data_IF_126880377632
#
_entry.id   IF_126880377632
#
_cell.length_a   1.000
_cell.length_b   1.000
_cell.length_c   1.000
_cell.angle_alpha   90.00
_cell.angle_beta   90.00
_cell.angle_gamma   90.00
#
_symmetry.space_group_name_H-M   'P 1'
#
loop_
_entity.id
_entity.type
_entity.pdbx_description
1 polymer ?
#
# COMPACT_ATOMS: atom_id res chain seq x y z
N UNK A 1 16.16 2.87 5.98
CA UNK A 1 15.85 1.54 6.71
C UNK A 1 15.71 2.24 8.04
N UNK A 2 14.42 2.37 8.87
CA UNK A 2 14.29 2.68 10.27
C UNK A 2 15.30 2.00 11.16
N UNK A 3 15.62 3.23 12.04
CA UNK A 3 16.46 3.05 13.02
C UNK A 3 15.68 1.76 14.62
N UNK A 4 16.41 1.12 14.55
CA UNK A 4 16.03 0.08 15.12
C UNK A 4 16.84 0.00 16.72
N UNK A 5 18.16 0.21 17.05
CA UNK A 5 19.16 0.22 17.52
C UNK A 5 18.47 -0.23 19.15
N UNK A 6 17.63 1.25 19.42
CA UNK A 6 16.82 0.69 20.67
C UNK A 6 16.24 0.00 21.07
N UNK A 7 15.60 -1.13 20.01
CA UNK A 7 14.62 -1.82 20.11
C UNK A 7 15.53 -3.45 20.09
N UNK A 8 16.64 -3.26 19.28
CA UNK A 8 17.98 -4.40 19.37
C UNK A 8 18.20 -4.19 20.52
N UNK A 9 18.57 -3.46 21.35
CA UNK A 9 19.35 -3.18 23.04
C UNK A 9 18.29 -3.81 23.69
N UNK A 10 17.02 -3.68 23.62
CA UNK A 10 16.45 -4.48 24.98
C UNK A 10 15.43 -6.00 24.01
N UNK A 11 16.34 -6.57 22.93
CA UNK A 11 16.11 -8.34 22.61
C UNK A 11 14.79 -8.18 21.69
N UNK A 12 14.64 -6.91 21.24
CA UNK A 12 13.40 -7.18 19.81
C UNK A 12 14.06 -7.69 18.60
N UNK A 13 12.91 -8.70 18.37
CA UNK A 13 12.89 -9.19 17.02
C UNK A 13 12.81 -8.53 15.75
N UNK A 14 14.13 -8.42 15.17
CA UNK A 14 14.37 -7.36 14.10
C UNK A 14 14.51 -7.89 12.57
N UNK A 15 13.90 -7.71 11.46
CA UNK A 15 14.16 -7.60 9.98
C UNK A 15 14.51 -7.04 9.38
N UNK A 16 13.87 -6.44 8.31
CA UNK A 16 13.63 -5.17 8.20
C UNK A 16 12.91 -3.75 8.92
N UNK A 17 12.23 -4.14 9.76
CA UNK A 17 12.38 -3.09 10.76
C UNK A 17 12.29 -4.15 12.22
N UNK A 18 11.32 -3.67 13.44
CA UNK A 18 10.46 -3.97 14.78
C UNK A 18 9.61 -5.42 14.07
N UNK A 19 9.59 -6.23 14.11
CA UNK A 19 8.88 -7.37 13.75
C UNK A 19 7.62 -7.30 14.59
N UNK A 20 6.55 -7.37 13.98
CA UNK A 20 5.15 -7.44 15.05
C UNK A 20 3.91 -8.25 14.59
N UNK A 21 3.04 -8.98 15.60
CA UNK A 21 2.03 -9.62 14.69
C UNK A 21 0.54 -8.96 14.38
N UNK A 22 -0.39 -9.23 14.01
CA UNK A 22 -1.59 -8.85 13.60
C UNK A 22 -2.19 -7.73 14.59
N UNK A 23 -1.42 -8.16 16.28
CA UNK A 23 -1.82 -7.17 17.29
C UNK A 23 -1.39 -6.13 17.22
N UNK A 24 0.21 -5.92 16.53
CA UNK A 24 1.03 -5.17 17.09
C UNK A 24 2.06 -5.24 18.23
N UNK A 25 1.88 -6.39 18.13
CA UNK A 25 2.77 -6.91 19.68
C UNK A 25 4.38 -7.06 19.14
N UNK A 26 5.09 -7.10 19.82
CA UNK A 26 6.93 -7.33 19.61
C UNK A 26 6.89 -8.53 20.00
N UNK A 27 8.04 -9.15 19.74
CA UNK A 27 8.55 -10.22 20.35
C UNK A 27 8.88 -10.24 21.90
N UNK A 28 8.47 -9.30 22.41
CA UNK A 28 8.74 -9.07 23.63
C UNK A 28 7.27 -8.61 24.76
N UNK A 29 6.70 -9.29 25.46
CA UNK A 29 5.19 -9.28 26.60
C UNK A 29 5.07 -7.90 26.55
N UNK A 30 3.97 -7.41 26.21
CA UNK A 30 4.13 -6.47 26.87
C UNK A 30 5.01 -4.57 25.65
N UNK A 31 5.22 -5.04 25.00
CA UNK A 31 6.06 -3.91 23.99
C UNK A 31 5.07 -3.71 22.43
N UNK A 32 4.78 -3.02 22.29
CA UNK A 32 4.29 -2.63 21.06
C UNK A 32 5.35 -1.95 19.98
N UNK A 33 5.21 -2.27 18.93
CA UNK A 33 5.71 -1.09 17.76
C UNK A 33 4.42 -0.50 16.67
N UNK A 34 4.88 0.83 16.09
CA UNK A 34 3.59 0.85 15.34
C UNK A 34 4.80 1.97 14.25
N UNK A 35 4.31 2.53 13.35
CA UNK A 35 4.51 3.55 12.86
C UNK A 35 5.83 3.12 11.38
N UNK A 36 6.82 3.87 11.18
CA UNK A 36 8.15 3.94 10.10
C UNK A 36 9.35 2.50 10.64
N UNK A 37 8.86 2.07 11.82
CA UNK A 37 9.86 1.47 12.42
C UNK A 37 9.02 -0.03 12.67
N UNK A 38 7.88 0.03 12.53
CA UNK A 38 7.19 -1.47 12.83
C UNK A 38 7.49 -1.90 11.66
N UNK A 39 7.45 -3.26 11.70
CA UNK A 39 7.60 -4.48 10.21
C UNK A 39 6.38 -5.33 11.05
N UNK A 40 5.35 -5.74 9.26
CA UNK A 40 4.21 -6.47 10.26
C UNK A 40 4.02 -7.18 8.62
N UNK A 41 3.77 -8.52 8.65
CA UNK A 41 3.75 -9.32 7.76
C UNK A 41 4.98 -8.91 6.89
N UNK A 42 6.18 -8.96 7.13
CA UNK A 42 7.21 -8.89 5.97
C UNK A 42 7.07 -7.09 5.00
N UNK A 43 6.85 -6.53 5.46
CA UNK A 43 6.54 -5.10 5.09
C UNK A 43 6.79 -4.10 6.08
N UNK A 44 7.43 -2.83 5.85
CA UNK A 44 7.54 -1.71 6.52
C UNK A 44 6.92 -0.27 5.65
N UNK A 45 6.60 0.59 6.36
CA UNK A 45 5.85 1.44 5.77
C UNK A 45 6.46 3.23 5.35
N UNK A 46 6.89 3.18 4.19
CA UNK A 46 7.56 4.69 4.21
C UNK A 46 6.87 5.74 4.20
N UNK A 47 5.31 5.72 4.88
CA UNK A 47 4.66 7.09 4.73
C UNK A 47 3.53 7.09 6.45
N UNK A 48 3.00 8.03 6.53
CA UNK A 48 2.67 8.41 7.78
C UNK A 48 1.31 7.54 7.86
N UNK A 49 0.33 7.72 7.02
CA UNK A 49 -0.95 6.96 6.77
C UNK A 49 -0.94 5.50 7.71
N UNK A 50 -0.28 4.79 7.04
CA UNK A 50 -0.17 3.33 7.72
C UNK A 50 0.26 3.39 9.45
N UNK A 51 1.06 4.38 9.79
CA UNK A 51 0.90 4.80 11.39
C UNK A 51 -0.13 4.80 12.16
N UNK A 52 -1.08 5.87 11.37
CA UNK A 52 -2.41 6.09 12.20
C UNK A 52 -3.30 5.10 11.95
N UNK A 53 -3.50 4.43 10.86
CA UNK A 53 -4.38 3.43 11.07
C UNK A 53 -3.70 2.03 12.05
N UNK A 54 -2.62 1.74 12.54
CA UNK A 54 -2.03 1.22 13.32
C UNK A 54 -2.16 1.98 14.72
N UNK A 55 -2.20 2.95 14.95
CA UNK A 55 -2.33 3.70 16.09
C UNK A 55 -3.77 3.54 16.44
N UNK A 56 -4.58 3.52 15.74
CA UNK A 56 -6.25 3.90 15.99
C UNK A 56 -6.54 2.29 16.32
N UNK A 57 -5.69 1.17 15.58
CA UNK A 57 -6.05 -0.06 16.12
C UNK A 57 -5.55 -0.58 17.45
N UNK A 58 -4.16 -0.41 17.77
CA UNK A 58 -3.46 -0.57 19.18
C UNK A 58 -4.48 -0.08 19.88
N UNK A 59 -4.97 0.94 20.11
CA UNK A 59 -5.65 2.22 21.02
C UNK A 59 -7.21 1.44 21.30
N UNK A 60 -7.62 0.67 20.35
CA UNK A 60 -8.69 -0.20 20.21
C UNK A 60 -8.59 -1.54 21.16
N UNK A 61 -7.31 -1.67 20.63
CA UNK A 61 -6.51 -3.54 21.63
C UNK A 61 -6.26 -3.15 23.24
N UNK A 62 -6.10 -1.94 23.54
CA UNK A 62 -5.04 -1.23 24.69
C UNK A 62 -6.35 -1.51 25.42
N UNK A 63 -7.37 -0.48 24.85
CA UNK A 63 -8.56 -0.45 25.40
C UNK A 63 -9.39 -2.08 26.10
N UNK A 64 -9.26 -3.22 25.64
CA UNK A 64 -9.65 -4.49 25.99
C UNK A 64 -10.82 -4.54 24.32
N UNK A 65 -10.68 -3.97 23.48
CA UNK A 65 -11.11 -4.33 22.05
C UNK A 65 -10.42 -5.65 21.50
N UNK A 66 -11.53 -6.38 20.47
CA UNK A 66 -10.69 -7.77 19.86
C UNK A 66 -10.34 -6.52 18.24
N UNK A 67 -9.20 -6.09 17.94
CA UNK A 67 -9.34 -5.46 16.86
C UNK A 67 -7.50 -6.17 16.52
N UNK A 68 -7.64 -5.90 14.99
CA UNK A 68 -6.26 -6.87 14.41
C UNK A 68 -6.39 -5.92 13.23
N UNK A 69 -4.95 -5.34 12.93
CA UNK A 69 -4.45 -5.03 11.93
C UNK A 69 -3.78 -5.94 10.81
N UNK A 70 -4.67 -5.55 9.56
CA UNK A 70 -4.53 -6.49 8.40
C UNK A 70 -3.30 -6.31 7.49
N UNK A 71 -2.86 -4.70 7.54
CA UNK A 71 -2.55 -3.63 6.56
C UNK A 71 -3.48 -2.62 6.00
N UNK A 72 -2.45 -1.96 5.46
CA UNK A 72 -3.27 -0.39 5.19
C UNK A 72 -2.78 -0.44 3.25
N UNK A 73 -3.89 -0.21 3.02
CA UNK A 73 -3.15 0.30 1.57
C UNK A 73 -2.71 1.68 1.19
N UNK A 74 -1.73 1.63 0.80
CA UNK A 74 -0.91 2.93 0.63
C UNK A 74 -1.28 3.58 -0.46
N UNK A 75 -1.72 5.16 -0.75
CA UNK A 75 -1.86 5.87 -1.78
C UNK A 75 -0.54 7.02 -1.15
N UNK A 76 -0.09 7.20 -2.35
CA UNK A 76 1.17 8.42 -2.53
C UNK A 76 0.56 9.45 -3.88
N UNK A 77 0.34 10.49 -3.64
CA UNK A 77 -0.02 11.60 -4.95
C UNK A 77 1.51 12.78 -4.59
N UNK A 78 2.35 12.88 -5.67
CA UNK A 78 3.46 13.61 -5.75
C UNK A 78 2.74 14.12 -6.99
N UNK A 79 3.09 15.95 -6.88
CA UNK A 79 3.51 16.57 -7.69
C UNK A 79 4.75 16.87 -8.08
N UNK A 80 5.56 16.32 -9.54
CA UNK A 80 6.71 16.91 -10.05
C UNK A 80 6.55 18.15 -11.08
N UNK A 81 7.01 19.20 -10.46
CA UNK A 81 6.82 20.19 -11.50
C UNK A 81 5.40 20.39 -12.54
N UNK A 82 4.23 20.36 -11.43
CA UNK A 82 2.70 20.74 -11.87
C UNK A 82 2.20 19.35 -12.50
N UNK A 83 3.37 18.25 -12.74
CA UNK A 83 2.74 16.98 -13.33
C UNK A 83 2.55 16.36 -12.46
N UNK A 84 1.21 15.28 -12.35
CA UNK A 84 0.49 14.43 -10.71
C UNK A 84 1.20 13.51 -11.82
N UNK A 85 1.68 12.38 -10.20
CA UNK A 85 2.19 11.08 -10.54
C UNK A 85 1.38 10.74 -9.27
N UNK A 86 1.19 9.48 -9.49
CA UNK A 86 -0.25 9.04 -8.26
C UNK A 86 0.16 7.12 -8.21
N UNK A 87 0.54 6.63 -7.09
CA UNK A 87 0.61 5.47 -7.05
C UNK A 87 -0.11 4.76 -5.98
N UNK A 88 -0.86 3.38 -6.07
CA UNK A 88 -1.72 3.63 -5.04
C UNK A 88 -1.87 1.59 -4.80
N UNK A 89 -1.53 1.22 -3.87
CA UNK A 89 -1.91 -0.07 -3.46
C UNK A 89 -0.27 -0.23 -3.74
N UNK A 90 -0.64 -2.06 -4.68
CA UNK A 90 0.87 -2.99 -5.31
C UNK A 90 1.33 -2.24 -6.43
N UNK A 91 2.46 -1.93 -6.60
CA UNK A 91 3.56 -1.54 -7.58
C UNK A 91 3.79 -2.79 -8.73
N UNK A 92 3.35 -4.01 -8.45
CA UNK A 92 3.32 -5.29 -9.07
C UNK A 92 4.93 -5.69 -9.50
N UNK A 93 5.93 -5.30 -8.61
CA UNK A 93 6.92 -5.87 -8.00
C UNK A 93 7.02 -6.85 -7.47
N UNK A 94 7.78 -8.14 -7.77
CA UNK A 94 8.23 -9.80 -6.42
C UNK A 94 6.66 -10.61 -6.62
N UNK A 95 5.67 -10.69 -6.85
CA UNK A 95 4.71 -11.30 -7.12
C UNK A 95 4.11 -11.96 -8.83
N UNK A 96 4.47 -13.29 -9.13
CA UNK A 96 4.37 -13.81 -10.44
C UNK A 96 2.83 -13.99 -11.03
N UNK A 97 1.76 -13.96 -9.88
CA UNK A 97 0.55 -14.12 -9.74
C UNK A 97 -0.04 -12.65 -10.07
N UNK A 98 0.46 -11.59 -10.17
CA UNK A 98 0.45 -9.91 -10.28
C UNK A 98 0.19 -9.82 -12.00
N UNK A 99 -1.16 -9.82 -12.83
CA UNK A 99 -1.17 -9.11 -14.22
C UNK A 99 -1.07 -7.41 -14.30
N UNK A 100 -0.01 -7.17 -15.08
CA UNK A 100 0.01 -6.12 -15.04
C UNK A 100 -0.85 -5.45 -16.55
N UNK A 101 -1.16 -4.64 -16.30
CA UNK A 101 -1.89 -4.03 -17.76
C UNK A 101 -1.78 -2.35 -17.98
N UNK A 102 -0.88 -1.75 -19.06
CA UNK A 102 -0.36 -0.89 -18.88
C UNK A 102 -0.68 0.18 -20.55
N UNK A 103 -0.97 1.51 -19.81
CA UNK A 103 -1.71 2.44 -21.22
C UNK A 103 -0.25 3.38 -20.95
N UNK A 104 0.06 3.87 -22.19
CA UNK A 104 0.91 4.79 -23.22
C UNK A 104 0.61 5.50 -24.05
N UNK A 105 0.70 7.20 -23.39
CA UNK A 105 0.05 8.08 -24.94
C UNK A 105 1.74 8.80 -24.35
N UNK A 106 2.63 8.93 -25.16
CA UNK A 106 4.02 9.50 -24.94
C UNK A 106 4.14 10.80 -25.44
N UNK A 107 3.06 11.09 -26.38
CA UNK A 107 2.71 12.64 -27.19
C UNK A 107 2.19 13.39 -25.81
N UNK A 108 1.17 12.47 -24.85
CA UNK A 108 0.46 13.38 -23.61
C UNK A 108 1.50 13.24 -22.66
N UNK A 109 2.48 12.63 -22.72
CA UNK A 109 3.24 12.17 -21.29
C UNK A 109 2.45 11.63 -20.47
N UNK A 110 1.30 11.07 -20.88
CA UNK A 110 0.45 9.81 -20.31
C UNK A 110 1.19 8.42 -20.20
N UNK A 111 1.09 7.87 -18.83
CA UNK A 111 1.43 6.69 -18.41
C UNK A 111 0.28 5.96 -17.44
N UNK A 112 -0.36 4.84 -17.55
CA UNK A 112 -1.19 4.31 -16.50
C UNK A 112 -0.79 2.65 -16.78
N UNK A 113 -0.54 2.96 -15.29
CA UNK A 113 -0.46 0.97 -15.18
C UNK A 113 -1.55 0.50 -14.05
N UNK A 114 -2.27 -0.57 -14.05
CA UNK A 114 -3.00 -1.09 -13.00
C UNK A 114 -2.59 -2.80 -12.99
N UNK A 115 -2.36 -2.87 -11.25
CA UNK A 115 -2.13 -4.19 -11.26
C UNK A 115 -3.43 -5.15 -10.77
N UNK A 116 -3.20 -6.53 -11.29
CA UNK A 116 -4.46 -7.23 -10.85
C UNK A 116 -4.13 -8.65 -10.67
N UNK A 117 -4.50 -8.97 -9.27
CA UNK A 117 -4.44 -10.20 -8.86
C UNK A 117 -5.56 -11.54 -8.80
N UNK A 118 -5.72 -12.09 -9.09
CA UNK A 118 -6.74 -13.05 -9.74
C UNK A 118 -7.88 -11.98 -10.35
N UNK A 119 -7.87 -10.97 -11.10
CA UNK A 119 -8.53 -10.18 -11.61
C UNK A 119 -8.99 -8.96 -10.76
N UNK A 120 -8.89 -8.80 -9.68
CA UNK A 120 -8.56 -7.94 -8.38
C UNK A 120 -8.34 -6.69 -8.79
N UNK A 121 -8.36 -5.48 -8.91
CA UNK A 121 -7.55 -4.40 -8.64
C UNK A 121 -6.76 -4.42 -7.05
N UNK A 122 -5.31 -4.67 -7.14
CA UNK A 122 -4.33 -4.09 -6.25
C UNK A 122 -3.70 -3.32 -6.05
N UNK A 123 -3.35 -2.75 -7.25
CA UNK A 123 -2.60 -1.51 -7.51
C UNK A 123 -2.89 -0.55 -8.80
N UNK A 124 -2.54 0.63 -8.61
CA UNK A 124 -2.62 1.80 -9.34
C UNK A 124 -1.15 2.94 -9.62
N UNK A 125 -0.85 2.51 -10.72
CA UNK A 125 0.23 3.86 -11.31
C UNK A 125 -0.01 4.64 -12.34
N UNK A 126 0.17 5.70 -12.12
CA UNK A 126 -0.20 7.01 -13.06
C UNK A 126 0.85 8.05 -12.91
N UNK A 127 1.02 8.95 -14.49
CA UNK A 127 1.49 9.92 -14.52
C UNK A 127 0.81 10.44 -15.68
N UNK A 128 0.69 11.63 -15.19
CA UNK A 128 -0.44 12.75 -16.17
C UNK A 128 -1.71 12.65 -15.54
N UNK A 129 -2.79 13.86 -16.07
CA UNK A 129 -4.66 14.23 -15.24
C UNK A 129 -4.73 13.14 -15.87
N UNK A 130 -5.43 12.75 -14.56
CA UNK A 130 -6.48 11.45 -15.05
C UNK A 130 -7.89 11.92 -14.43
N UNK A 131 -8.72 12.14 -15.02
CA UNK A 131 -10.08 12.86 -14.41
C UNK A 131 -10.99 12.12 -13.05
N UNK A 132 -10.96 10.69 -13.24
CA UNK A 132 -11.74 9.68 -12.60
C UNK A 132 -10.90 8.92 -11.19
N UNK A 133 -9.33 9.96 -10.85
CA UNK A 133 -8.28 9.64 -10.18
C UNK A 133 -8.67 9.64 -8.37
N UNK A 134 -9.89 10.32 -8.33
CA UNK A 134 -10.19 10.22 -7.30
C UNK A 134 -10.90 8.74 -6.80
N UNK A 135 -11.65 8.35 -7.53
CA UNK A 135 -12.33 6.79 -7.02
C UNK A 135 -11.05 6.18 -7.15
N UNK A 136 -10.17 5.66 -7.49
CA UNK A 136 -9.00 4.46 -7.64
C UNK A 136 -8.45 4.10 -6.49
N UNK A 137 -8.63 4.81 -5.76
CA UNK A 137 -8.29 4.67 -3.87
C UNK A 137 -9.08 3.50 -3.35
N UNK A 138 -10.59 4.07 -3.50
CA UNK A 138 -11.78 3.15 -3.26
C UNK A 138 -11.75 1.70 -3.30
N UNK A 139 -11.43 1.91 -5.65
CA UNK A 139 -11.49 0.64 -5.62
C UNK A 139 -10.36 -0.41 -5.71
N UNK A 140 -9.07 0.41 -5.26
CA UNK A 140 -7.91 -0.63 -5.01
C UNK A 140 -8.48 -0.90 -3.44
N UNK A 141 -8.80 -0.68 -2.74
CA UNK A 141 -8.82 -0.48 -1.21
C UNK A 141 -10.04 -1.82 -1.44
N UNK A 142 -11.00 -1.48 -2.22
CA UNK A 142 -12.41 -2.72 -2.37
C UNK A 142 -11.91 -3.96 -2.95
N UNK A 143 -10.54 -3.77 -3.72
CA UNK A 143 -10.19 -4.71 -4.75
C UNK A 143 -11.07 -4.78 -5.60
N UNK A 144 -11.62 -4.39 -5.99
CA UNK A 144 -12.82 -4.42 -7.38
C UNK A 144 -12.28 -5.06 -8.32
N UNK A 145 -13.18 -6.31 -8.72
CA UNK A 145 -12.61 -7.24 -9.96
C UNK A 145 -13.38 -6.43 -11.23
N UNK A 146 -12.02 -6.29 -12.26
CA UNK A 146 -12.11 -6.03 -13.28
C UNK A 146 -12.27 -6.93 -14.66
N UNK A 147 -13.76 -6.94 -15.03
CA UNK A 147 -13.91 -7.43 -16.05
C UNK A 147 -12.79 -7.51 -17.21
N UNK A 148 -12.64 -8.58 -18.24
CA UNK A 148 -12.10 -8.98 -19.06
C UNK A 148 -12.16 -7.66 -20.25
N UNK A 149 -13.29 -7.43 -20.35
CA UNK A 149 -13.93 -6.15 -21.50
C UNK A 149 -13.29 -4.79 -20.85
N UNK A 150 -13.36 -4.47 -19.46
CA UNK A 150 -12.89 -3.14 -18.89
C UNK A 150 -11.45 -3.50 -18.94
N UNK A 151 -10.42 -4.42 -18.66
CA UNK A 151 -9.09 -4.67 -19.09
C UNK A 151 -8.20 -4.36 -20.25
N UNK A 152 -9.66 -4.88 -21.88
CA UNK A 152 -9.44 -4.30 -22.88
C UNK A 152 -9.85 -2.86 -23.20
N UNK A 153 -10.52 -2.71 -22.56
CA UNK A 153 -11.16 -1.00 -22.80
C UNK A 153 -9.67 0.09 -22.08
N UNK A 154 -9.38 -0.26 -20.85
CA UNK A 154 -8.02 0.37 -20.59
C UNK A 154 -6.82 0.43 -21.07
N UNK A 155 -6.73 -0.88 -21.71
CA UNK A 155 -4.99 -1.08 -22.46
C UNK A 155 -5.34 -0.37 -23.77
N UNK A 156 -6.57 0.05 -24.20
CA UNK A 156 -6.43 1.32 -25.65
C UNK A 156 -6.91 2.22 -25.16
N UNK A 157 -7.12 2.86 -24.26
CA UNK A 157 -7.78 3.98 -23.64
C UNK A 157 -7.20 5.28 -22.32
N UNK A 158 -6.55 3.84 -22.03
CA UNK A 158 -5.96 4.13 -20.51
C UNK A 158 -7.51 4.60 -19.35
N UNK A 159 -8.48 4.34 -19.56
CA UNK A 159 -9.81 4.81 -18.71
C UNK A 159 -10.33 2.97 -18.27
N UNK A 160 -10.54 3.14 -16.68
CA UNK A 160 -11.17 2.37 -16.10
C UNK A 160 -12.70 1.95 -15.92
#
# INVERSE_FOLDING_TARGET
MPNTDLAKNIGLKINLGIVVDDFLKTSVENIYAIGECAEHRDRIYGIVQPGFDQAATLAKIIAGGKSKYTGTTTASQLRVVEYPVLSIGDNGEGDAVNKEIMYRDIRKMIYRKIVLKHGHLTGVIATGPWKNSKNLHELVEKKQFIWPWKRSKFERTGEL
#
